data_IF_090662801689
#
_entry.id   IF_090662801689
#
_cell.length_a   1.000
_cell.length_b   1.000
_cell.length_c   1.000
_cell.angle_alpha   90.00
_cell.angle_beta   90.00
_cell.angle_gamma   90.00
#
_symmetry.space_group_name_H-M   'P 1'
#
loop_
_entity.id
_entity.type
_entity.pdbx_description
1 polymer ?
#
# COMPACT_ATOMS: atom_id res chain seq x y z
N UNK A 1 -8.64 19.39 -5.44
CA UNK A 1 -6.85 18.96 -4.73
C UNK A 1 -7.16 17.27 -4.36
N UNK A 2 -6.62 16.29 -4.18
CA UNK A 2 -6.36 15.35 -4.29
C UNK A 2 -5.40 15.36 -3.39
N UNK A 3 -5.81 14.47 -1.78
CA UNK A 3 -4.46 14.23 -1.05
C UNK A 3 -4.52 12.88 -0.24
N UNK A 4 -4.13 11.79 -1.30
CA UNK A 4 -4.02 10.08 -0.85
C UNK A 4 -3.02 10.15 -0.23
N UNK A 5 -3.52 9.30 1.07
CA UNK A 5 -2.38 9.06 2.64
C UNK A 5 -1.94 7.62 1.44
N UNK A 6 -0.40 7.56 1.65
CA UNK A 6 0.41 6.18 1.43
C UNK A 6 0.66 5.80 2.90
N UNK A 7 0.37 4.72 3.17
CA UNK A 7 1.15 4.23 4.61
C UNK A 7 1.78 2.71 4.46
N UNK A 8 2.49 2.87 4.60
CA UNK A 8 3.63 1.01 4.53
C UNK A 8 3.84 0.90 5.86
N UNK A 9 2.41 -0.28 6.52
CA UNK A 9 2.64 -0.52 8.04
C UNK A 9 3.72 -1.54 8.70
N UNK A 10 3.88 -1.75 9.41
CA UNK A 10 5.10 -3.01 9.86
C UNK A 10 4.13 -3.92 9.05
N UNK A 11 5.33 -4.91 8.71
CA UNK A 11 5.26 -6.33 8.00
C UNK A 11 3.80 -6.99 8.53
N UNK A 12 2.93 -7.28 7.78
CA UNK A 12 1.93 -7.91 8.52
C UNK A 12 2.33 -9.27 8.55
N UNK A 13 1.75 -10.04 9.88
CA UNK A 13 2.29 -11.86 9.71
C UNK A 13 1.28 -12.58 9.45
N UNK A 14 1.36 -13.25 8.86
CA UNK A 14 0.59 -14.34 7.97
C UNK A 14 0.58 -15.75 9.06
N UNK A 15 -0.62 -15.57 9.40
CA UNK A 15 -1.19 -16.47 10.42
C UNK A 15 -2.15 -18.13 10.42
N UNK A 16 -1.96 -18.91 10.41
CA UNK A 16 -2.77 -19.85 10.35
C UNK A 16 -2.76 -20.78 11.57
N UNK A 17 -4.38 -21.10 11.74
CA UNK A 17 -4.67 -21.66 12.97
C UNK A 17 -4.32 -23.48 12.73
N UNK A 18 -3.61 -23.91 13.77
CA UNK A 18 -3.38 -25.11 14.00
C UNK A 18 -4.13 -26.06 14.10
N UNK A 19 -5.09 -25.60 14.26
CA UNK A 19 -6.33 -27.31 14.93
C UNK A 19 -7.60 -26.45 14.33
N UNK A 20 -8.64 -27.02 13.63
CA UNK A 20 -9.70 -26.57 13.01
C UNK A 20 -10.66 -26.06 14.55
N UNK A 21 -11.38 -24.67 14.22
CA UNK A 21 -12.31 -24.52 15.15
C UNK A 21 -12.96 -25.67 16.05
N UNK A 22 -13.77 -25.56 16.55
CA UNK A 22 -14.65 -26.68 17.60
C UNK A 22 -16.25 -26.17 17.29
N UNK A 23 -17.19 -26.72 16.39
CA UNK A 23 -18.48 -26.12 16.07
C UNK A 23 -19.19 -25.66 17.29
N UNK A 24 -19.97 -24.66 16.81
CA UNK A 24 -20.78 -24.04 17.86
C UNK A 24 -21.85 -25.27 18.17
N UNK A 25 -22.23 -25.09 19.54
CA UNK A 25 -23.38 -26.25 20.39
C UNK A 25 -24.40 -25.45 20.74
N UNK A 26 -25.69 -25.86 21.63
CA UNK A 26 -26.18 -24.87 21.77
C UNK A 26 -25.81 -24.30 23.01
N UNK A 27 -25.94 -23.06 23.06
CA UNK A 27 -25.34 -21.61 23.88
C UNK A 27 -23.95 -21.96 24.05
N UNK A 28 -23.13 -22.75 23.26
CA UNK A 28 -21.82 -22.49 22.98
C UNK A 28 -21.52 -22.22 21.70
N UNK A 29 -20.30 -20.41 21.56
CA UNK A 29 -20.26 -19.84 20.36
C UNK A 29 -18.93 -20.76 19.70
N UNK A 30 -18.59 -20.48 18.37
CA UNK A 30 -17.74 -21.32 17.56
C UNK A 30 -16.42 -20.89 19.00
N UNK A 31 -15.42 -21.58 19.10
CA UNK A 31 -14.22 -21.80 19.75
C UNK A 31 -12.71 -22.02 18.83
N UNK A 32 -12.27 -20.90 19.02
CA UNK A 32 -10.76 -21.03 18.53
C UNK A 32 -9.38 -21.48 19.51
N UNK A 33 -8.67 -22.39 18.95
CA UNK A 33 -7.34 -22.62 20.39
C UNK A 33 -6.72 -21.55 20.04
N UNK A 34 -5.91 -20.78 20.81
CA UNK A 34 -5.00 -20.12 21.07
C UNK A 34 -3.74 -19.91 19.77
N UNK A 35 -3.28 -21.87 19.90
CA UNK A 35 -2.44 -21.79 18.92
C UNK A 35 -2.37 -21.61 17.65
N UNK A 36 -1.18 -20.96 17.11
CA UNK A 36 -1.15 -20.04 15.69
C UNK A 36 0.46 -20.76 14.89
N UNK A 37 0.12 -21.24 13.99
CA UNK A 37 1.45 -21.16 13.30
C UNK A 37 1.58 -19.70 12.40
N UNK A 38 2.67 -19.24 12.37
CA UNK A 38 3.52 -17.85 11.84
C UNK A 38 4.10 -18.35 10.22
N UNK A 39 3.08 -18.08 9.20
CA UNK A 39 3.97 -18.33 7.46
C UNK A 39 4.47 -17.13 7.10
N UNK A 40 5.61 -16.37 8.28
CA UNK A 40 6.06 -15.65 7.84
C UNK A 40 5.37 -14.11 7.72
N UNK A 41 5.89 -13.16 7.26
CA UNK A 41 5.17 -12.00 7.23
C UNK A 41 5.03 -11.25 5.14
N UNK A 42 4.83 -10.53 5.00
CA UNK A 42 4.14 -9.39 3.81
C UNK A 42 4.12 -7.94 4.25
N UNK A 43 4.33 -7.46 3.37
CA UNK A 43 4.38 -5.82 3.29
C UNK A 43 2.91 -5.37 2.56
N UNK A 44 2.67 -4.72 3.42
CA UNK A 44 1.49 -4.10 2.58
C UNK A 44 1.77 -2.66 2.35
N UNK A 45 1.16 -2.03 0.69
CA UNK A 45 0.91 -0.67 0.52
C UNK A 45 -0.04 -0.94 0.16
N UNK A 46 -0.97 0.50 1.50
CA UNK A 46 -2.11 1.15 1.13
C UNK A 46 -2.27 2.52 1.18
N UNK A 47 -2.82 2.74 0.06
CA UNK A 47 -3.27 4.23 -0.70
C UNK A 47 -4.63 4.31 -0.21
N UNK A 48 -4.80 5.24 0.43
CA UNK A 48 -6.46 6.11 0.40
C UNK A 48 -6.80 7.47 -0.22
N UNK A 49 -7.80 7.64 -0.35
CA UNK A 49 -8.41 9.06 -0.98
C UNK A 49 -9.62 9.04 -0.33
N UNK A 50 -9.41 9.75 1.11
CA UNK A 50 -10.43 9.88 1.93
C UNK A 50 -11.97 10.51 1.58
N UNK A 51 -11.67 11.22 0.50
CA UNK A 51 -12.60 12.06 0.23
C UNK A 51 -14.10 11.23 -0.71
N UNK A 52 -12.93 10.55 -1.30
CA UNK A 52 -13.88 9.35 -2.05
C UNK A 52 -14.03 8.34 -1.40
N UNK A 53 -13.74 7.87 -0.14
CA UNK A 53 -13.98 6.53 0.52
C UNK A 53 -13.29 5.85 -0.40
N UNK A 54 -12.12 6.08 -1.01
CA UNK A 54 -11.27 5.28 -1.62
C UNK A 54 -10.27 4.78 -1.09
N UNK A 55 -9.72 3.24 -1.73
CA UNK A 55 -8.45 2.66 -1.04
C UNK A 55 -8.16 1.92 -1.90
N UNK A 56 -7.11 1.44 -2.01
CA UNK A 56 -5.72 0.73 -2.91
C UNK A 56 -5.28 0.25 -2.04
N UNK A 57 -4.83 -1.34 -1.76
CA UNK A 57 -3.82 -2.28 -1.35
C UNK A 57 -3.52 -3.41 -2.20
N UNK A 58 -2.21 -2.76 -2.01
CA UNK A 58 -1.51 -3.97 -2.69
C UNK A 58 -0.13 -4.79 -1.86
N UNK A 59 -0.27 -5.85 -1.77
CA UNK A 59 0.52 -6.86 -0.80
C UNK A 59 2.08 -7.41 -1.38
N UNK A 60 3.12 -6.84 -0.86
CA UNK A 60 4.45 -7.62 -1.42
C UNK A 60 4.92 -8.40 -0.52
N UNK A 61 5.99 -9.07 -1.39
CA UNK A 61 6.43 -9.89 -0.04
C UNK A 61 7.38 -9.06 1.22
N UNK A 62 8.43 -7.87 0.42
CA UNK A 62 9.11 -7.18 0.74
C UNK A 62 8.96 -5.35 0.40
N UNK A 63 9.43 -5.06 1.48
CA UNK A 63 9.43 -3.40 1.45
C UNK A 63 10.55 -2.48 0.75
N UNK A 64 10.31 -2.27 -0.75
CA UNK A 64 11.75 -2.26 -1.39
C UNK A 64 11.28 -0.37 -2.27
N UNK A 65 12.29 0.13 -2.61
CA UNK A 65 12.09 1.87 -3.41
C UNK A 65 11.25 1.34 -4.74
N UNK A 66 11.66 0.16 -4.78
CA UNK A 66 10.88 -0.18 -6.67
C UNK A 66 9.57 -0.35 -6.86
N UNK A 67 8.82 -1.35 -5.49
CA UNK A 67 7.82 -1.39 -5.10
C UNK A 67 6.82 0.16 -5.06
N UNK A 68 7.99 1.10 -3.92
CA UNK A 68 6.90 2.30 -3.80
C UNK A 68 7.17 3.15 -4.97
N UNK A 69 7.67 2.87 -5.83
CA UNK A 69 8.13 3.42 -7.40
C UNK A 69 6.78 3.17 -8.25
N UNK A 70 6.72 1.67 -8.36
CA UNK A 70 5.61 1.03 -8.82
C UNK A 70 4.46 1.83 -8.97
N UNK A 71 4.33 1.57 -7.35
CA UNK A 71 3.01 1.88 -6.72
C UNK A 71 2.22 3.37 -7.05
N UNK A 72 3.55 4.25 -6.88
CA UNK A 72 3.06 5.23 -7.62
C UNK A 72 2.89 5.91 -9.29
N UNK A 73 3.43 4.85 -10.08
CA UNK A 73 3.41 4.68 -11.19
C UNK A 73 1.76 4.53 -11.89
N UNK A 74 1.22 3.58 -10.95
CA UNK A 74 -0.21 2.88 -10.72
C UNK A 74 -0.72 4.24 -10.30
N UNK A 75 -0.90 4.70 -9.52
CA UNK A 75 -1.20 5.43 -9.19
C UNK A 75 -1.79 6.68 -9.84
N UNK A 76 -0.57 6.99 -10.84
CA UNK A 76 -1.23 7.93 -11.55
C UNK A 76 -1.74 7.24 -13.11
N UNK A 77 -0.76 5.94 -13.57
CA UNK A 77 -1.77 5.49 -15.15
C UNK A 77 -2.90 4.84 -14.27
N UNK A 78 -3.34 4.51 -13.37
CA UNK A 78 -4.21 3.33 -13.12
C UNK A 78 -5.54 4.32 -12.74
N UNK A 79 -5.14 4.74 -11.19
CA UNK A 79 -6.10 4.92 -10.93
C UNK A 79 -6.39 6.43 -10.52
N UNK A 80 -5.66 7.63 -11.26
CA UNK A 80 -5.91 9.00 -11.58
C UNK A 80 -5.76 9.29 -12.79
N UNK A 81 -5.78 8.51 -14.02
CA UNK A 81 -5.18 8.93 -14.97
C UNK A 81 -5.82 10.26 -15.50
N UNK A 82 -6.80 11.00 -15.26
CA UNK A 82 -7.55 12.13 -15.74
C UNK A 82 -7.07 13.38 -14.66
N UNK A 83 -6.37 13.28 -13.35
CA UNK A 83 -5.57 14.26 -12.37
C UNK A 83 -4.82 14.80 -13.11
N UNK A 84 -4.49 16.39 -13.07
CA UNK A 84 -3.61 17.50 -13.52
C UNK A 84 -2.44 17.07 -12.53
N UNK A 85 -2.99 16.93 -11.60
CA UNK A 85 -1.96 17.14 -10.15
C UNK A 85 -2.63 16.06 -9.02
N UNK A 86 -1.59 15.36 -8.64
CA UNK A 86 -1.46 14.44 -7.25
C UNK A 86 -1.52 14.84 -5.86
N UNK A 87 -1.67 15.07 -4.85
CA UNK A 87 -1.14 16.00 -3.70
C UNK A 87 -0.89 14.53 -3.05
N UNK A 88 0.25 13.90 -2.73
CA UNK A 88 0.26 12.68 -1.60
C UNK A 88 1.36 13.58 -0.73
N UNK A 89 0.27 12.71 0.55
CA UNK A 89 0.82 12.76 1.88
C UNK A 89 1.07 10.97 2.26
N UNK A 90 2.68 10.80 2.56
CA UNK A 90 3.09 9.69 3.15
C UNK A 90 3.69 10.02 4.24
N UNK A 91 4.12 8.56 4.40
CA UNK A 91 4.59 8.71 6.21
C UNK A 91 5.67 9.04 5.97
N UNK A 92 7.22 8.97 6.83
CA UNK A 92 8.19 9.24 6.91
C UNK A 92 9.13 8.47 6.89
N UNK A 93 8.95 7.72 5.67
CA UNK A 93 9.82 6.25 5.75
C UNK A 93 11.17 6.69 4.16
N UNK A 94 12.26 5.47 4.91
CA UNK A 94 13.42 6.12 3.93
C UNK A 94 13.33 5.24 2.32
N UNK A 95 11.50 5.02 2.21
CA UNK A 95 11.40 4.44 1.04
C UNK A 95 10.84 5.54 0.01
N UNK A 96 10.11 6.01 0.61
CA UNK A 96 9.26 7.37 0.08
C UNK A 96 10.04 8.78 -0.07
N UNK A 97 11.08 8.14 -0.93
CA UNK A 97 11.93 9.19 -1.48
C UNK A 97 11.51 9.83 -3.11
N UNK A 98 11.28 11.10 -3.77
CA UNK A 98 11.09 10.91 -4.72
C UNK A 98 12.22 10.58 -5.75
N UNK A 99 13.48 10.36 -4.75
CA UNK A 99 14.96 9.79 -5.88
C UNK A 99 14.43 8.23 -6.18
N UNK A 100 13.77 7.43 -5.70
CA UNK A 100 13.31 6.07 -6.20
C UNK A 100 12.77 6.13 -7.40
N UNK A 101 11.82 7.39 -7.92
CA UNK A 101 10.78 7.45 -9.20
C UNK A 101 12.27 7.62 -10.32
N UNK A 102 13.15 9.13 -9.78
CA UNK A 102 14.58 8.93 -10.85
C UNK A 102 14.91 7.69 -10.91
N UNK A 103 15.11 6.92 -10.33
CA UNK A 103 15.96 5.32 -10.42
C UNK A 103 15.50 4.31 -11.17
N UNK A 104 13.86 4.20 -10.88
CA UNK A 104 13.30 3.24 -11.61
C UNK A 104 12.92 3.03 -13.51
N UNK A 105 12.48 4.47 -12.90
CA UNK A 105 11.78 5.14 -14.54
C UNK A 105 12.53 5.82 -15.27
N UNK A 106 12.65 6.32 -16.78
CA UNK A 106 13.76 7.17 -17.49
C UNK A 106 13.13 8.72 -17.24
N UNK A 107 14.08 9.56 -17.55
CA UNK A 107 13.60 10.98 -17.26
C UNK A 107 11.91 10.80 -17.70
N UNK A 108 11.53 10.73 -18.94
CA UNK A 108 10.42 11.53 -19.31
C UNK A 108 9.20 10.65 -18.42
N UNK A 109 9.23 9.92 -17.47
CA UNK A 109 8.32 9.18 -16.61
C UNK A 109 8.75 9.65 -15.13
N UNK A 110 9.91 9.57 -14.44
CA UNK A 110 10.03 9.88 -13.68
C UNK A 110 10.18 11.48 -13.19
N UNK A 111 10.03 12.38 -13.95
CA UNK A 111 9.89 13.59 -13.55
C UNK A 111 8.47 13.87 -13.28
N UNK A 112 8.16 15.36 -12.64
CA UNK A 112 6.95 15.85 -12.41
C UNK A 112 6.26 16.50 -13.77
N UNK A 113 7.02 15.97 -15.01
CA UNK A 113 7.06 16.62 -16.18
C UNK A 113 6.40 15.27 -17.21
N UNK A 114 6.07 14.25 -16.87
CA UNK A 114 4.48 13.81 -17.19
C UNK A 114 3.63 14.13 -17.34
N UNK A 115 3.28 14.71 -19.09
CA UNK A 115 2.48 15.65 -19.29
C UNK A 115 0.80 15.62 -19.20
N UNK A 116 0.69 14.64 -18.00
CA UNK A 116 -0.91 14.44 -17.41
C UNK A 116 -0.84 14.62 -16.16
N UNK A 117 0.12 14.71 -15.20
CA UNK A 117 -0.27 14.96 -13.74
C UNK A 117 0.98 15.05 -13.17
N UNK A 118 1.12 15.76 -11.98
CA UNK A 118 1.97 16.34 -11.35
C UNK A 118 1.80 15.69 -9.82
N UNK A 119 3.03 15.37 -9.16
CA UNK A 119 3.01 14.50 -8.37
C UNK A 119 3.89 15.73 -6.92
N UNK A 120 3.27 15.67 -5.58
CA UNK A 120 3.92 16.49 -4.88
C UNK A 120 3.74 15.33 -3.49
N UNK A 121 5.29 15.21 -3.41
CA UNK A 121 5.06 14.68 -1.83
C UNK A 121 5.54 15.32 -1.14
N UNK A 122 4.66 14.86 0.29
CA UNK A 122 4.24 15.86 1.16
C UNK A 122 4.58 14.52 2.60
N UNK A 123 5.70 14.52 3.56
CA UNK A 123 5.77 14.06 4.82
C UNK A 123 5.17 14.07 5.76
#
# INVERSE_FOLDING_TARGET
>A
MFLPKVDAPRPYPLLEDIREPLPPESEQPLRYDYEYKRNGSVNLFAIFEPHKGWRHIEVTQQRTKKDFALQMKNLVDIHCPQAESIRLVVDNLNTHNPAALYKFFPPSISTSNCPKTRISLHA
#
